data_IF_593298668964
#
_entry.id   IF_593298668964
#
_cell.length_a   1.000
_cell.length_b   1.000
_cell.length_c   1.000
_cell.angle_alpha   90.00
_cell.angle_beta   90.00
_cell.angle_gamma   90.00
#
_symmetry.space_group_name_H-M   'P 1'
#
loop_
_entity.id
_entity.type
_entity.pdbx_description
1 polymer ?
#
# COMPACT_ATOMS: atom_id res chain seq x y z
N UNK A 1 3.98 26.07 5.82
CA UNK A 1 4.71 24.87 5.27
C UNK A 1 4.91 25.38 3.89
N UNK A 2 5.89 24.62 3.37
CA UNK A 2 6.30 24.29 1.82
C UNK A 2 5.01 23.58 1.54
N UNK A 3 4.50 23.45 0.09
CA UNK A 3 3.82 22.48 -0.60
C UNK A 3 5.13 21.54 -0.80
N UNK A 4 4.87 20.38 -0.41
CA UNK A 4 5.59 19.11 -0.67
C UNK A 4 4.66 18.76 -2.16
N UNK A 5 5.02 18.11 -3.16
CA UNK A 5 5.17 17.67 -4.74
C UNK A 5 5.35 16.26 -5.15
N UNK A 6 5.01 15.40 -6.41
CA UNK A 6 5.80 14.23 -6.21
C UNK A 6 6.36 14.73 -7.69
N UNK A 7 7.82 14.94 -7.45
CA UNK A 7 8.41 15.07 -9.05
C UNK A 7 8.54 14.23 -9.79
N UNK A 8 8.58 13.04 -9.20
CA UNK A 8 8.68 11.81 -10.28
C UNK A 8 9.02 10.48 -9.73
N UNK A 9 8.19 9.40 -10.38
CA UNK A 9 8.36 8.21 -9.46
C UNK A 9 8.64 6.68 -10.69
N UNK A 10 8.92 5.74 -10.16
CA UNK A 10 9.66 4.65 -10.69
C UNK A 10 9.50 3.51 -9.90
N UNK A 11 8.95 2.38 -10.71
CA UNK A 11 8.44 1.11 -10.63
C UNK A 11 9.10 0.13 -11.29
N UNK A 12 9.94 -1.22 -10.72
CA UNK A 12 10.33 -2.05 -11.78
C UNK A 12 8.92 -2.96 -11.56
N UNK A 13 8.48 -4.75 -12.89
CA UNK A 13 8.08 -5.37 -12.54
C UNK A 13 7.81 -6.41 -11.35
N UNK A 14 6.95 -6.81 -10.45
CA UNK A 14 7.01 -7.48 -9.60
C UNK A 14 7.27 -9.06 -10.09
N UNK A 15 8.31 -9.68 -9.46
CA UNK A 15 8.47 -10.78 -9.70
C UNK A 15 7.98 -11.60 -8.47
N UNK A 16 7.72 -13.01 -8.99
CA UNK A 16 7.90 -14.09 -7.63
C UNK A 16 9.35 -14.64 -7.05
N UNK A 17 9.42 -14.30 -5.60
CA UNK A 17 10.35 -15.33 -4.90
C UNK A 17 11.57 -16.39 -5.63
N UNK A 18 12.36 -15.84 -6.19
CA UNK A 18 13.90 -16.71 -6.92
C UNK A 18 13.14 -16.61 -8.40
N UNK A 19 12.96 -15.74 -8.98
CA UNK A 19 12.69 -15.20 -10.40
C UNK A 19 12.89 -13.86 -10.58
N UNK A 20 12.91 -12.76 -9.22
CA UNK A 20 13.77 -11.71 -9.26
C UNK A 20 15.17 -11.36 -9.15
N UNK A 21 15.38 -9.76 -9.80
CA UNK A 21 16.69 -9.56 -9.51
C UNK A 21 17.17 -9.67 -7.85
N UNK A 22 18.58 -9.18 -7.54
CA UNK A 22 18.77 -9.14 -5.88
C UNK A 22 18.11 -7.32 -5.84
N UNK A 23 17.78 -7.34 -4.75
CA UNK A 23 17.17 -6.15 -3.99
C UNK A 23 17.96 -4.77 -4.78
N UNK A 24 19.31 -4.71 -4.47
CA UNK A 24 19.72 -3.36 -4.70
C UNK A 24 19.91 -3.13 -6.07
N UNK A 25 19.75 -4.46 -7.31
CA UNK A 25 19.66 -4.25 -8.67
C UNK A 25 18.19 -3.35 -8.88
N UNK A 26 16.94 -3.74 -8.35
CA UNK A 26 15.49 -3.44 -8.65
C UNK A 26 15.31 -2.05 -8.04
N UNK A 27 15.77 -1.97 -6.88
CA UNK A 27 16.14 -0.54 -6.63
C UNK A 27 17.09 0.13 -6.70
N UNK A 28 17.73 0.51 -7.63
CA UNK A 28 18.69 1.15 -8.29
C UNK A 28 17.92 1.44 -9.52
N UNK A 29 17.48 0.43 -10.39
CA UNK A 29 16.26 0.68 -11.32
C UNK A 29 15.16 1.66 -11.34
N UNK A 30 14.37 1.01 -10.04
CA UNK A 30 13.13 1.99 -9.96
C UNK A 30 13.37 3.40 -9.26
N UNK A 31 14.99 3.58 -8.70
CA UNK A 31 15.02 4.80 -8.50
C UNK A 31 16.00 5.63 -9.58
N UNK A 32 16.46 5.41 -10.66
CA UNK A 32 16.58 5.66 -11.51
C UNK A 32 15.67 6.36 -12.73
N UNK A 33 14.79 5.08 -12.90
CA UNK A 33 13.54 5.36 -13.20
C UNK A 33 12.77 6.91 -12.77
N UNK A 34 12.55 6.99 -10.93
CA UNK A 34 12.01 8.14 -10.79
C UNK A 34 12.85 9.42 -11.33
N UNK A 35 14.19 9.44 -10.88
CA UNK A 35 15.26 10.94 -11.24
C UNK A 35 15.00 11.01 -12.64
N UNK A 36 14.89 10.09 -13.63
CA UNK A 36 14.34 10.31 -14.95
C UNK A 36 13.00 10.46 -15.40
N UNK A 37 12.29 10.51 -14.44
CA UNK A 37 10.60 10.77 -14.49
C UNK A 37 10.47 11.96 -13.89
N UNK A 38 11.29 12.80 -12.88
CA UNK A 38 11.49 13.97 -12.12
C UNK A 38 12.34 15.20 -13.27
N UNK A 39 13.39 14.31 -14.41
CA UNK A 39 14.11 15.45 -15.13
C UNK A 39 15.16 15.92 -14.17
N UNK A 40 16.02 14.79 -13.14
CA UNK A 40 16.36 15.62 -12.18
C UNK A 40 17.58 14.46 -12.45
N UNK A 41 18.93 14.97 -12.26
CA UNK A 41 20.47 14.07 -11.58
C UNK A 41 20.07 13.85 -10.21
N UNK A 42 20.77 12.82 -9.91
CA UNK A 42 21.05 12.28 -8.27
C UNK A 42 21.37 13.49 -7.60
N UNK A 43 22.66 14.14 -7.70
CA UNK A 43 23.29 15.12 -6.51
C UNK A 43 22.56 16.06 -6.62
N UNK A 44 21.22 16.08 -6.95
CA UNK A 44 20.05 17.25 -6.84
C UNK A 44 19.17 16.64 -5.16
N UNK A 45 19.54 15.43 -5.08
CA UNK A 45 18.63 14.82 -4.13
C UNK A 45 19.42 15.08 -2.60
N UNK A 46 18.79 15.65 -1.38
CA UNK A 46 19.51 16.12 -0.34
C UNK A 46 19.37 14.86 0.64
N UNK A 47 18.18 14.01 0.74
CA UNK A 47 18.09 13.04 1.74
C UNK A 47 17.23 12.25 0.95
N UNK A 48 17.35 10.06 1.79
CA UNK A 48 16.52 9.70 1.29
C UNK A 48 16.12 8.76 2.32
N UNK A 49 15.08 8.14 2.27
CA UNK A 49 14.60 7.03 3.12
C UNK A 49 13.99 5.56 2.54
N UNK A 50 14.48 4.98 2.85
CA UNK A 50 14.74 3.57 2.54
C UNK A 50 13.95 2.59 2.85
N UNK A 51 13.06 1.68 2.26
CA UNK A 51 11.98 1.26 3.31
C UNK A 51 12.35 -0.41 2.55
N UNK A 52 12.24 -1.09 4.05
CA UNK A 52 12.55 -2.58 3.19
C UNK A 52 12.03 -3.28 5.05
N UNK A 53 11.89 -4.80 4.97
CA UNK A 53 11.38 -5.61 5.83
C UNK A 53 12.45 -6.54 6.26
N UNK A 54 12.96 -7.41 5.31
CA UNK A 54 13.56 -8.86 4.90
C UNK A 54 15.02 -8.63 4.81
N UNK A 55 15.93 -7.93 5.54
CA UNK A 55 17.24 -7.05 5.00
C UNK A 55 17.87 -6.70 6.05
N UNK A 56 19.10 -7.10 5.96
CA UNK A 56 20.20 -6.62 7.18
C UNK A 56 19.87 -5.18 7.28
N UNK A 57 20.74 -4.29 8.46
CA UNK A 57 20.66 -3.25 8.54
C UNK A 57 21.62 -2.85 7.56
N UNK A 58 21.41 -1.61 7.11
CA UNK A 58 22.05 -0.75 6.39
C UNK A 58 21.47 -0.73 4.34
N UNK A 59 20.99 -2.10 4.30
CA UNK A 59 20.46 -2.39 3.22
C UNK A 59 20.36 -1.24 2.17
N UNK A 60 19.68 -0.27 2.46
CA UNK A 60 19.35 1.34 1.54
C UNK A 60 20.24 1.39 1.71
N UNK A 61 21.52 2.18 2.35
CA UNK A 61 22.43 2.41 1.74
C UNK A 61 23.16 1.60 0.68
N UNK A 62 23.16 0.41 0.46
CA UNK A 62 24.09 -0.36 -0.34
C UNK A 62 22.97 -0.87 -1.83
N UNK A 63 21.57 -0.18 -1.24
CA UNK A 63 20.98 -0.17 -2.70
C UNK A 63 21.26 1.47 -3.31
N UNK A 64 21.41 1.94 -2.28
CA UNK A 64 21.40 3.31 -3.37
C UNK A 64 22.80 3.89 -3.67
N UNK A 65 23.87 3.64 -3.18
CA UNK A 65 25.19 2.97 -3.72
C UNK A 65 25.04 3.00 -4.99
N UNK A 66 24.52 2.12 -5.74
CA UNK A 66 24.55 1.56 -6.83
C UNK A 66 24.11 2.71 -7.84
N UNK A 67 23.22 3.86 -7.57
CA UNK A 67 22.94 5.08 -7.80
C UNK A 67 23.85 6.19 -8.15
N UNK A 68 24.61 5.70 -6.44
CA UNK A 68 25.60 7.32 -6.85
C UNK A 68 26.15 7.27 -5.14
N UNK A 69 27.16 7.81 -4.41
CA UNK A 69 27.55 8.16 -3.31
C UNK A 69 27.23 9.75 -3.55
N UNK A 70 26.74 10.81 -2.92
CA UNK A 70 26.93 11.88 -2.70
C UNK A 70 26.95 12.47 -1.25
N UNK A 71 26.89 11.19 -0.13
CA UNK A 71 27.53 11.64 1.23
C UNK A 71 26.03 12.18 1.93
N UNK A 72 24.84 12.17 1.22
CA UNK A 72 23.46 12.81 1.65
C UNK A 72 22.65 11.47 3.11
N UNK A 73 22.46 12.27 3.97
CA UNK A 73 21.47 11.05 4.80
C UNK A 73 20.62 10.10 4.56
N UNK A 74 20.77 9.17 4.53
CA UNK A 74 19.67 7.52 4.34
C UNK A 74 19.37 7.65 5.75
N UNK A 75 17.75 7.11 5.46
CA UNK A 75 17.38 6.64 7.26
C UNK A 75 16.90 5.50 6.10
N UNK A 76 16.77 4.38 7.16
CA UNK A 76 16.06 2.87 7.02
C UNK A 76 15.10 2.97 7.72
N UNK A 77 13.88 2.58 7.21
CA UNK A 77 12.85 2.83 7.56
C UNK A 77 11.77 1.58 7.95
N UNK A 78 11.26 1.23 8.72
CA UNK A 78 10.44 -0.38 9.08
C UNK A 78 9.26 -0.14 9.84
N UNK A 79 8.34 -0.26 9.15
CA UNK A 79 7.00 -0.30 9.69
C UNK A 79 5.85 -1.27 9.31
N UNK A 80 6.68 -2.29 9.05
CA UNK A 80 5.65 -3.61 8.58
C UNK A 80 5.16 -3.47 6.74
N UNK A 81 4.14 -3.65 6.97
CA UNK A 81 3.54 -3.28 5.23
C UNK A 81 3.86 -1.87 4.98
N UNK A 82 3.38 -0.86 5.84
CA UNK A 82 3.42 0.37 5.75
C UNK A 82 4.82 0.93 6.03
N UNK A 83 5.69 0.60 5.68
CA UNK A 83 7.16 1.40 4.94
C UNK A 83 7.57 2.23 4.30
N UNK A 84 6.67 1.85 3.34
CA UNK A 84 7.01 2.33 1.78
C UNK A 84 5.85 3.66 1.95
N UNK A 85 4.87 3.59 2.38
CA UNK A 85 4.32 4.97 2.83
C UNK A 85 4.73 6.02 3.92
N UNK A 86 5.41 4.87 4.88
CA UNK A 86 6.44 5.39 6.21
C UNK A 86 7.57 6.94 5.37
N UNK A 87 8.08 5.94 4.23
CA UNK A 87 9.41 6.68 3.81
C UNK A 87 8.76 8.05 3.32
N UNK A 88 7.12 7.99 2.52
CA UNK A 88 6.90 8.77 1.98
C UNK A 88 6.42 10.15 2.64
N UNK A 89 6.24 9.43 3.94
CA UNK A 89 5.51 10.40 5.11
C UNK A 89 6.69 11.03 5.82
N UNK A 90 7.66 10.67 5.68
CA UNK A 90 9.10 11.52 6.19
C UNK A 90 9.43 12.35 5.45
N UNK A 91 9.66 11.66 4.18
CA UNK A 91 10.53 12.81 2.76
C UNK A 91 9.07 14.02 2.84
N UNK A 92 7.86 13.65 2.77
CA UNK A 92 6.83 14.76 2.75
C UNK A 92 7.23 15.62 4.03
N UNK A 93 7.69 15.46 5.15
CA UNK A 93 7.83 16.30 6.38
C UNK A 93 8.87 16.86 6.49
N UNK A 94 10.21 16.27 5.56
CA UNK A 94 11.72 16.72 5.91
C UNK A 94 11.42 17.82 4.39
N UNK A 95 10.73 18.36 3.46
CA UNK A 95 10.43 19.16 2.28
C UNK A 95 9.12 19.93 3.05
N UNK A 96 8.35 19.85 3.50
CA UNK A 96 7.34 20.98 3.95
C UNK A 96 7.87 21.67 5.27
N UNK A 97 8.84 20.83 5.87
CA UNK A 97 8.94 21.91 6.99
C UNK A 97 10.67 22.65 6.39
N UNK A 98 10.48 22.32 4.98
CA UNK A 98 12.05 23.29 5.22
C UNK A 98 13.38 22.68 4.88
N UNK A 99 13.19 21.06 6.08
CA UNK A 99 14.45 20.74 6.04
C UNK A 99 15.30 20.31 4.85
N UNK A 100 14.46 19.62 3.75
CA UNK A 100 15.50 19.84 2.34
C UNK A 100 14.11 20.29 1.10
N UNK A 101 14.65 20.65 0.08
CA UNK A 101 14.15 20.68 -0.80
C UNK A 101 13.73 19.78 -1.53
N UNK A 102 14.47 18.62 -1.48
CA UNK A 102 14.16 17.65 -2.60
C UNK A 102 14.80 16.19 -1.71
N UNK A 103 13.58 15.58 -1.56
CA UNK A 103 14.14 14.34 -0.90
C UNK A 103 13.56 13.10 -1.64
N UNK A 104 13.94 11.48 -2.04
CA UNK A 104 14.20 10.44 -2.18
C UNK A 104 13.44 9.82 -1.46
N UNK A 105 12.17 8.82 -1.83
CA UNK A 105 11.32 7.85 -0.56
C UNK A 105 11.76 6.72 -1.79
N UNK A 106 12.56 5.63 -1.04
CA UNK A 106 12.37 4.38 -2.05
C UNK A 106 12.44 3.13 -1.39
N UNK A 107 11.99 2.03 -1.72
CA UNK A 107 11.67 0.92 -1.04
C UNK A 107 11.87 -0.65 -1.85
N UNK A 108 11.73 -1.67 -1.99
CA UNK A 108 12.47 -3.08 -1.91
C UNK A 108 12.00 -4.14 -1.01
N UNK A 109 11.80 -5.08 -1.74
CA UNK A 109 11.82 -6.28 -0.72
C UNK A 109 11.86 -7.67 -1.76
N UNK A 110 12.88 -8.58 -1.52
CA UNK A 110 13.11 -9.84 -1.45
C UNK A 110 12.82 -10.94 -0.87
N UNK A 111 11.18 -11.12 -1.10
CA UNK A 111 10.52 -12.28 -0.02
C UNK A 111 11.17 -13.38 -0.63
N UNK A 112 11.76 -14.48 0.59
CA UNK A 112 11.58 -15.93 0.44
C UNK A 112 10.13 -16.50 0.27
N UNK A 113 10.52 -17.65 -0.61
CA UNK A 113 8.82 -18.54 -0.84
C UNK A 113 8.33 -18.77 1.31
N UNK A 114 7.22 -18.82 0.90
CA UNK A 114 6.82 -18.73 2.73
C UNK A 114 7.02 -18.05 3.76
N UNK A 115 7.36 -16.51 3.35
CA UNK A 115 7.65 -16.00 4.21
C UNK A 115 6.52 -15.09 4.64
N UNK A 116 6.85 -14.92 5.93
CA UNK A 116 5.99 -14.28 7.36
C UNK A 116 6.31 -14.77 8.36
N UNK A 117 7.86 -14.96 8.08
CA UNK A 117 8.41 -15.93 9.64
C UNK A 117 9.02 -14.56 10.61
N UNK A 118 9.36 -14.65 11.38
CA UNK A 118 10.18 -14.15 12.60
C UNK A 118 11.94 -14.41 11.90
N UNK A 119 12.61 -13.63 11.46
CA UNK A 119 14.24 -13.49 11.66
C UNK A 119 14.39 -13.81 13.08
N UNK A 120 14.04 -13.81 14.24
CA UNK A 120 14.77 -13.86 15.21
C UNK A 120 13.90 -14.93 16.19
N UNK A 121 14.11 -15.95 16.70
CA UNK A 121 13.74 -16.17 17.50
C UNK A 121 13.80 -16.48 18.92
N UNK A 122 15.28 -16.30 19.29
CA UNK A 122 16.05 -15.99 20.87
C UNK A 122 15.22 -14.60 21.42
N UNK A 123 14.49 -14.40 20.76
CA UNK A 123 13.88 -12.64 21.57
C UNK A 123 12.37 -12.43 21.33
N UNK A 124 11.55 -11.91 22.11
CA UNK A 124 10.57 -11.40 22.14
C UNK A 124 9.95 -10.74 20.75
N UNK A 125 8.88 -11.69 20.05
CA UNK A 125 8.18 -11.32 19.05
C UNK A 125 7.59 -9.68 18.90
N UNK A 126 7.37 -8.94 18.46
CA UNK A 126 6.70 -7.73 18.51
C UNK A 126 4.85 -8.04 18.55
N UNK A 127 4.71 -9.18 18.00
CA UNK A 127 3.40 -9.32 17.27
C UNK A 127 2.83 -10.13 18.62
N UNK A 128 3.68 -10.39 20.05
CA UNK A 128 2.65 -11.65 21.03
C UNK A 128 1.99 -10.77 21.66
N UNK A 129 1.50 -9.62 21.82
CA UNK A 129 0.68 -9.20 22.16
C UNK A 129 -1.09 -9.32 21.69
N UNK A 130 -0.73 -9.00 20.32
CA UNK A 130 -1.60 -8.95 19.45
C UNK A 130 -2.14 -10.46 19.37
N UNK A 131 -1.15 -11.16 19.09
CA UNK A 131 -1.15 -12.72 19.22
C UNK A 131 -2.30 -13.54 20.89
N UNK A 132 -1.87 -12.99 21.86
CA UNK A 132 -2.73 -12.91 22.71
C UNK A 132 -4.13 -12.21 22.84
N UNK A 133 -4.43 -11.21 22.01
CA UNK A 133 -5.45 -10.29 22.36
C UNK A 133 -6.17 -11.04 21.44
N UNK A 134 -6.07 -11.41 19.67
CA UNK A 134 -6.55 -12.48 19.02
C UNK A 134 -7.55 -13.76 19.99
N UNK A 135 -6.29 -14.32 20.50
CA UNK A 135 -7.04 -15.36 21.26
C UNK A 135 -7.43 -15.57 22.05
N UNK A 136 -7.87 -14.31 22.76
CA UNK A 136 -9.05 -13.91 23.81
C UNK A 136 -10.47 -13.98 23.12
N UNK A 137 -10.24 -12.78 22.05
CA UNK A 137 -11.55 -12.34 21.45
C UNK A 137 -11.80 -13.42 19.92
N UNK A 138 -11.37 -14.99 19.62
CA UNK A 138 -11.49 -15.48 19.35
C UNK A 138 -10.54 -17.43 19.33
N UNK A 139 -12.03 -18.21 18.57
CA UNK A 139 -11.06 -19.58 18.60
C UNK A 139 -10.83 -19.66 17.44
N UNK A 140 -9.37 -18.97 16.98
CA UNK A 140 -8.71 -18.88 15.80
C UNK A 140 -8.07 -20.14 15.24
N UNK A 141 -8.55 -21.02 14.29
CA UNK A 141 -7.43 -21.86 14.29
C UNK A 141 -5.64 -21.79 13.89
N UNK A 142 -5.20 -22.68 14.38
CA UNK A 142 -3.47 -22.58 14.06
C UNK A 142 -3.58 -22.82 12.84
N UNK A 143 -2.67 -21.12 12.30
CA UNK A 143 -2.57 -20.67 10.84
C UNK A 143 -1.05 -19.41 11.66
N UNK A 144 -0.40 -19.43 10.13
CA UNK A 144 0.67 -17.98 10.28
C UNK A 144 -0.24 -17.03 10.79
N UNK A 145 0.32 -15.91 11.45
CA UNK A 145 -0.41 -15.11 12.14
C UNK A 145 -1.59 -14.25 11.12
N UNK A 146 -0.88 -14.07 9.77
CA UNK A 146 -1.35 -12.81 9.78
C UNK A 146 -2.82 -13.79 9.16
N UNK A 147 -2.88 -14.64 8.66
CA UNK A 147 -3.96 -15.68 7.64
C UNK A 147 -5.04 -15.83 9.31
N UNK A 148 -4.20 -16.03 10.13
CA UNK A 148 -5.35 -15.72 11.63
C UNK A 148 -6.02 -14.53 11.54
N UNK A 149 -4.85 -13.06 11.55
CA UNK A 149 -6.17 -11.93 11.80
C UNK A 149 -7.00 -11.81 10.92
N UNK A 150 -6.53 -11.19 9.29
CA UNK A 150 -7.66 -11.48 8.61
C UNK A 150 -8.55 -12.33 7.85
N UNK A 151 -8.62 -13.69 8.57
CA UNK A 151 -8.94 -15.28 8.18
C UNK A 151 -10.31 -14.84 9.88
N UNK A 152 -9.83 -14.66 11.11
CA UNK A 152 -10.66 -14.74 11.76
C UNK A 152 -11.87 -12.62 11.87
N UNK A 153 -10.96 -11.44 10.97
CA UNK A 153 -11.48 -10.48 10.89
C UNK A 153 -13.00 -10.42 9.98
N UNK A 154 -12.67 -11.50 8.86
CA UNK A 154 -13.46 -11.72 8.04
C UNK A 154 -14.92 -12.67 8.61
N UNK A 155 -14.33 -13.87 9.13
CA UNK A 155 -15.50 -14.67 10.23
C UNK A 155 -16.05 -13.52 10.96
N UNK A 156 -15.61 -12.70 11.77
CA UNK A 156 -16.71 -11.21 12.19
C UNK A 156 -17.08 -10.82 11.41
N UNK A 157 -16.49 -9.79 10.87
CA UNK A 157 -17.28 -9.16 9.72
C UNK A 157 -18.79 -9.94 8.78
N UNK A 158 -18.55 -11.12 8.69
CA UNK A 158 -19.72 -11.88 8.11
C UNK A 158 -20.91 -12.40 9.25
N UNK A 159 -20.37 -12.58 10.13
CA UNK A 159 -21.45 -12.85 11.67
C UNK A 159 -21.63 -11.04 12.03
N UNK A 160 -20.94 -10.06 12.21
CA UNK A 160 -21.74 -9.10 12.76
C UNK A 160 -22.36 -8.27 11.69
N UNK A 161 -22.46 -8.34 10.56
CA UNK A 161 -23.17 -7.62 9.12
C UNK A 161 -24.32 -8.75 8.00
N UNK A 162 -23.95 -10.37 8.72
CA UNK A 162 -24.93 -11.00 8.03
C UNK A 162 -24.79 -10.67 6.68
N UNK A 163 -23.47 -10.90 5.96
CA UNK A 163 -23.42 -10.61 4.58
C UNK A 163 -22.81 -11.91 4.08
N UNK A 164 -23.16 -11.82 3.17
CA UNK A 164 -22.56 -13.03 1.75
C UNK A 164 -21.36 -13.48 1.62
N UNK A 165 -20.76 -14.18 2.35
CA UNK A 165 -18.83 -14.79 1.55
C UNK A 165 -19.03 -14.29 0.61
N UNK A 166 -19.56 -15.05 -0.34
CA UNK A 166 -18.92 -14.38 -1.72
C UNK A 166 -18.79 -13.16 -1.99
N UNK A 167 -18.93 -11.68 -1.02
CA UNK A 167 -18.71 -10.58 -1.14
C UNK A 167 -16.49 -10.59 -1.30
N UNK A 168 -16.26 -11.13 -0.68
CA UNK A 168 -15.20 -11.63 -0.79
C UNK A 168 -13.89 -12.06 -1.64
N UNK A 169 -14.89 -13.19 -2.46
CA UNK A 169 -14.55 -13.84 -3.68
C UNK A 169 -14.87 -12.57 -4.96
N UNK A 170 -15.75 -11.64 -5.09
CA UNK A 170 -16.17 -10.49 -5.97
C UNK A 170 -14.92 -9.64 -5.55
N UNK A 171 -14.36 -9.23 -4.63
CA UNK A 171 -13.07 -8.29 -4.74
C UNK A 171 -11.85 -9.05 -5.02
N UNK A 172 -11.43 -10.70 -5.32
CA UNK A 172 -10.20 -10.76 -5.86
C UNK A 172 -10.46 -11.22 -7.84
N UNK A 173 -11.74 -10.91 -7.81
CA UNK A 173 -12.35 -11.68 -9.01
C UNK A 173 -12.21 -9.76 -10.12
N UNK A 174 -12.51 -8.51 -9.50
CA UNK A 174 -12.46 -7.65 -9.67
C UNK A 174 -11.08 -6.59 -9.67
N UNK A 175 -10.62 -7.47 -8.72
CA UNK A 175 -8.67 -6.89 -8.84
C UNK A 175 -8.20 -7.78 -10.18
N UNK A 176 -8.47 -8.77 -10.22
CA UNK A 176 -7.98 -10.00 -11.46
C UNK A 176 -7.89 -9.11 -12.42
N UNK A 177 -9.22 -8.58 -12.46
CA UNK A 177 -10.22 -8.37 -13.88
C UNK A 177 -9.36 -6.43 -13.97
N UNK A 178 -8.79 -5.74 -12.92
CA UNK A 178 -7.92 -5.05 -13.26
C UNK A 178 -6.64 -4.50 -13.45
N UNK A 179 -5.82 -5.89 -13.14
CA UNK A 179 -4.86 -6.34 -13.20
C UNK A 179 -4.40 -6.73 -14.90
N UNK A 180 -5.33 -7.36 -15.33
CA UNK A 180 -4.63 -7.80 -16.58
C UNK A 180 -4.30 -6.51 -17.73
N UNK A 181 -4.79 -4.91 -17.12
CA UNK A 181 -4.87 -3.53 -17.90
C UNK A 181 -3.34 -3.29 -17.51
N UNK A 182 -2.63 -4.04 -16.63
CA UNK A 182 -1.14 -3.49 -15.63
C UNK A 182 -0.07 -4.08 -16.02
N UNK A 183 0.92 -3.76 -16.80
CA UNK A 183 1.99 -4.53 -17.18
C UNK A 183 2.80 -4.76 -16.23
N UNK A 184 3.07 -4.27 -14.98
CA UNK A 184 3.87 -4.46 -13.63
C UNK A 184 2.74 -5.60 -12.68
N UNK A 185 1.87 -6.29 -13.55
CA UNK A 185 0.98 -7.05 -12.36
C UNK A 185 1.74 -8.57 -12.53
N UNK A 186 1.95 -9.11 -11.35
CA UNK A 186 2.31 -10.37 -11.27
C UNK A 186 1.45 -11.37 -11.99
N UNK A 187 0.35 -11.41 -11.40
CA UNK A 187 -0.80 -11.94 -12.19
C UNK A 187 -1.72 -11.43 -13.03
N UNK A 188 -2.20 -11.34 -14.85
CA UNK A 188 -2.83 -10.90 -15.44
C UNK A 188 -3.94 -11.78 -15.33
N UNK A 189 -4.11 -12.96 -15.31
CA UNK A 189 -5.31 -13.57 -16.23
C UNK A 189 -6.70 -13.88 -15.08
N UNK A 190 -7.89 -13.40 -15.87
CA UNK A 190 -9.07 -12.95 -15.12
C UNK A 190 -9.26 -14.80 -14.64
N UNK A 191 -10.05 -14.42 -13.52
CA UNK A 191 -10.70 -15.44 -12.68
C UNK A 191 -12.14 -15.48 -12.87
N UNK A 192 -12.91 -16.15 -12.37
CA UNK A 192 -14.70 -16.41 -12.18
C UNK A 192 -14.64 -16.68 -10.86
N UNK A 193 -15.54 -16.28 -9.94
CA UNK A 193 -16.21 -16.25 -8.84
C UNK A 193 -16.27 -17.71 -8.62
N UNK A 194 -16.45 -18.84 -9.40
CA UNK A 194 -16.17 -20.24 -9.02
C UNK A 194 -14.87 -20.58 -8.98
N UNK A 195 -14.26 -20.32 -9.81
CA UNK A 195 -12.49 -20.08 -9.48
C UNK A 195 -11.72 -19.77 -8.30
N UNK A 196 -12.58 -18.67 -7.32
CA UNK A 196 -12.29 -17.87 -6.29
C UNK A 196 -13.02 -18.88 -4.83
N UNK A 197 -13.90 -19.04 -4.96
CA UNK A 197 -14.61 -19.87 -4.07
C UNK A 197 -14.56 -21.50 -3.97
N UNK A 198 -14.82 -22.41 -5.10
CA UNK A 198 -15.21 -23.46 -5.16
C UNK A 198 -13.75 -24.04 -5.35
N UNK A 199 -12.84 -23.67 -6.70
CA UNK A 199 -11.70 -24.45 -7.17
C UNK A 199 -10.00 -24.04 -6.05
N UNK A 200 -10.32 -23.08 -5.55
CA UNK A 200 -8.98 -22.70 -4.70
C UNK A 200 -9.24 -23.51 -3.34
N UNK A 201 -8.00 -24.04 -2.92
CA UNK A 201 -8.15 -24.34 -1.73
C UNK A 201 -8.80 -23.57 -0.80
N UNK A 202 -9.14 -23.90 0.29
CA UNK A 202 -9.04 -23.03 1.65
C UNK A 202 -8.26 -23.16 2.41
N UNK A 203 -7.80 -22.09 2.75
CA UNK A 203 -6.51 -21.30 3.67
C UNK A 203 -6.94 -21.04 4.84
N UNK A 204 -7.71 -20.75 5.09
CA UNK A 204 -8.68 -20.42 6.56
C UNK A 204 -10.12 -20.56 6.69
N UNK A 205 -10.86 -21.58 7.37
CA UNK A 205 -12.11 -21.90 7.37
C UNK A 205 -12.63 -20.60 7.94
N UNK A 206 -13.98 -20.52 7.87
CA UNK A 206 -14.68 -21.35 6.78
C UNK A 206 -14.56 -20.72 5.24
N UNK A 207 -14.00 -19.38 4.95
CA UNK A 207 -14.56 -18.83 3.71
C UNK A 207 -13.25 -18.10 2.97
N UNK A 208 -12.00 -18.41 3.60
CA UNK A 208 -10.90 -17.07 2.87
C UNK A 208 -9.97 -19.21 2.11
N UNK A 209 -9.96 -18.54 0.98
CA UNK A 209 -9.16 -19.23 -0.27
C UNK A 209 -8.05 -18.68 -0.29
N UNK A 210 -7.32 -19.80 -0.74
CA UNK A 210 -5.62 -19.33 -1.60
C UNK A 210 -5.94 -18.05 -2.29
N UNK A 211 -6.52 -17.41 -2.93
CA UNK A 211 -6.83 -16.65 -3.81
C UNK A 211 -7.38 -15.07 -3.70
N UNK A 212 -7.60 -15.10 -2.39
CA UNK A 212 -8.30 -14.11 -1.52
C UNK A 212 -6.95 -13.72 -0.51
N UNK A 213 -5.63 -14.31 -0.85
CA UNK A 213 -4.15 -13.74 -0.26
C UNK A 213 -3.47 -13.39 -1.08
N UNK A 214 -2.95 -11.90 -0.85
CA UNK A 214 -1.67 -12.11 -1.15
C UNK A 214 -0.32 -12.96 -1.92
N UNK A 215 0.17 -13.16 -2.74
CA UNK A 215 1.18 -13.54 -2.81
C UNK A 215 2.71 -13.55 -2.11
N UNK A 216 3.58 -14.02 -1.96
CA UNK A 216 5.19 -13.47 -1.26
C UNK A 216 5.38 -12.93 -2.89
N UNK A 217 6.31 -11.28 -2.34
CA UNK A 217 6.71 -11.18 -3.76
C UNK A 217 7.53 -10.38 -4.09
N UNK A 218 8.65 -10.18 -5.19
CA UNK A 218 9.86 -9.24 -4.80
C UNK A 218 9.53 -8.35 -5.97
N UNK A 219 10.19 -6.56 -5.63
CA UNK A 219 10.05 -6.03 -6.12
C UNK A 219 10.80 -4.53 -5.39
N UNK A 220 10.51 -3.41 -6.51
CA UNK A 220 10.94 -2.07 -5.65
C UNK A 220 10.24 -0.87 -6.62
N UNK A 221 10.55 0.13 -5.77
CA UNK A 221 9.55 1.59 -6.04
C UNK A 221 10.33 2.62 -5.32
N UNK A 222 10.13 3.77 -6.25
CA UNK A 222 10.94 5.00 -5.71
C UNK A 222 9.79 6.18 -6.05
N UNK A 223 10.12 7.21 -5.12
CA UNK A 223 9.25 8.54 -5.57
C UNK A 223 10.05 9.69 -5.03
N UNK A 224 10.48 10.88 -6.29
CA UNK A 224 11.27 12.28 -6.01
C UNK A 224 10.12 12.84 -5.24
N UNK A 225 9.81 13.32 -4.07
CA UNK A 225 8.99 14.38 -3.22
C UNK A 225 10.05 15.88 -3.30
N UNK A 226 9.48 17.07 -4.01
CA UNK A 226 10.20 18.10 -3.51
C UNK A 226 9.45 19.43 -2.85
N UNK A 227 9.91 20.85 -3.15
CA UNK A 227 9.26 21.68 -2.98
C UNK A 227 8.49 22.47 -3.76
N UNK A 228 7.67 22.98 -4.06
CA UNK A 228 7.31 24.04 -5.04
C UNK A 228 8.64 24.87 -5.62
N UNK A 229 9.08 25.44 -4.61
CA UNK A 229 10.17 26.63 -5.19
C UNK A 229 11.04 25.72 -5.75
N UNK A 230 11.91 24.14 -5.20
CA UNK A 230 12.91 23.60 -6.03
C UNK A 230 12.21 23.09 -7.37
N UNK A 231 10.82 22.77 -7.18
CA UNK A 231 10.22 22.26 -8.51
C UNK A 231 10.31 23.66 -9.90
N UNK A 232 9.82 24.64 -9.68
CA UNK A 232 10.20 26.17 -10.26
C UNK A 232 11.44 26.43 -10.78
N UNK A 233 12.42 26.35 -9.79
CA UNK A 233 13.77 26.72 -10.14
C UNK A 233 14.53 25.72 -10.89
N UNK A 234 14.33 24.22 -11.13
CA UNK A 234 14.94 23.54 -11.86
C UNK A 234 14.04 22.80 -12.85
N UNK A 235 12.66 23.61 -13.32
CA UNK A 235 11.91 23.58 -14.24
C UNK A 235 11.22 22.07 -14.27
N UNK A 236 10.65 21.70 -12.93
CA UNK A 236 10.40 20.45 -13.10
C UNK A 236 8.77 20.80 -13.24
N UNK A 237 8.29 19.68 -13.85
CA UNK A 237 6.88 19.56 -13.84
C UNK A 237 6.27 18.98 -12.90
N UNK A 238 6.03 19.41 -11.45
CA UNK A 238 5.56 18.34 -10.42
C UNK A 238 3.98 18.94 -10.35
N UNK A 239 3.16 18.23 -11.06
CA UNK A 239 1.87 18.39 -11.28
C UNK A 239 0.97 17.82 -10.30
N UNK A 240 1.68 17.12 -9.60
CA UNK A 240 1.15 16.13 -8.02
C UNK A 240 1.53 16.55 -6.95
N UNK A 241 0.39 17.12 -6.02
CA UNK A 241 0.54 17.49 -4.74
C UNK A 241 0.36 16.27 -3.56
N UNK A 242 1.18 15.91 -2.53
CA UNK A 242 0.37 15.49 -1.22
C UNK A 242 -0.29 16.79 -0.59
N UNK A 243 -2.08 16.82 -0.75
CA UNK A 243 -2.51 17.75 -0.35
C UNK A 243 -2.07 17.04 1.43
N UNK A 244 -3.04 16.38 1.99
CA UNK A 244 -2.49 15.46 3.33
C UNK A 244 -2.06 14.32 3.47
N UNK A 245 -1.10 14.02 4.67
CA UNK A 245 -1.11 12.48 4.95
C UNK A 245 -0.97 12.66 6.15
N UNK A 246 -1.37 11.31 7.08
CA UNK A 246 -1.26 10.53 8.81
C UNK A 246 -1.00 9.86 8.64
N UNK A 247 -0.35 9.13 10.05
CA UNK A 247 0.11 8.09 9.98
C UNK A 247 -0.31 7.82 11.66
N UNK A 248 -1.24 6.92 11.68
CA UNK A 248 -1.75 6.83 12.96
C UNK A 248 -1.37 5.46 13.69
N UNK A 249 -1.04 4.90 14.45
CA UNK A 249 -0.83 3.51 15.52
C UNK A 249 -1.93 2.99 16.04
N UNK A 250 -1.55 1.85 16.50
CA UNK A 250 -3.01 1.36 17.81
C UNK A 250 -3.60 1.87 18.49
N UNK A 251 -4.75 2.19 18.72
CA UNK A 251 -5.40 3.15 19.76
C UNK A 251 -5.71 2.46 21.02
N UNK A 252 -6.24 2.68 22.15
CA UNK A 252 -6.79 1.50 23.41
C UNK A 252 -7.64 0.88 23.00
N UNK A 253 -8.29 0.78 22.13
CA UNK A 253 -9.50 0.40 21.44
C UNK A 253 -9.15 -1.11 20.65
N UNK A 254 -7.56 -0.72 19.65
CA UNK A 254 -7.86 -1.14 18.65
C UNK A 254 -7.64 -3.16 18.99
N UNK A 255 -7.31 -3.25 19.62
CA UNK A 255 -6.95 -4.58 20.44
C UNK A 255 -8.61 -5.14 21.24
N UNK A 256 -9.97 -4.70 21.01
CA UNK A 256 -11.41 -5.49 21.68
C UNK A 256 -12.21 -6.37 20.87
N UNK A 257 -11.67 -6.70 19.23
CA UNK A 257 -11.89 -7.36 18.38
C UNK A 257 -11.82 -7.61 17.24
N UNK A 258 -11.49 -8.66 16.38
CA UNK A 258 -11.13 -9.11 15.41
C UNK A 258 -11.00 -8.12 14.12
N UNK A 259 -11.76 -7.68 13.93
CA UNK A 259 -12.17 -6.14 12.38
C UNK A 259 -11.35 -5.10 13.16
N UNK A 260 -10.92 -4.83 14.32
CA UNK A 260 -10.42 -3.70 15.00
C UNK A 260 -8.68 -3.89 14.78
N UNK A 261 -8.22 -5.37 15.38
CA UNK A 261 -6.78 -6.24 15.37
C UNK A 261 -6.19 -5.93 13.81
N UNK A 262 -7.27 -6.15 13.10
CA UNK A 262 -6.54 -5.69 11.43
C UNK A 262 -6.23 -4.50 11.17
N UNK A 263 -6.73 -3.34 12.00
CA UNK A 263 -6.37 -1.89 11.98
C UNK A 263 -7.49 -1.05 11.52
N UNK A 264 -8.80 -1.88 11.25
CA UNK A 264 -10.12 -0.86 10.91
C UNK A 264 -10.13 0.50 11.49
N UNK A 265 -9.94 0.91 12.87
CA UNK A 265 -9.97 2.00 13.48
C UNK A 265 -8.54 2.77 13.73
N UNK A 266 -7.35 2.46 12.80
CA UNK A 266 -6.51 3.22 13.08
C UNK A 266 -6.22 3.79 11.26
N UNK A 267 -7.06 2.96 10.86
CA UNK A 267 -7.60 3.62 9.62
C UNK A 267 -8.69 4.54 9.30
N UNK A 268 -9.93 4.62 9.91
CA UNK A 268 -10.72 5.49 10.14
C UNK A 268 -10.23 6.58 11.20
N UNK A 269 -8.98 6.41 11.64
CA UNK A 269 -8.53 7.96 12.12
C UNK A 269 -8.09 8.60 11.51
N UNK A 270 -6.69 7.70 10.77
CA UNK A 270 -5.77 8.39 9.76
C UNK A 270 -7.28 9.11 8.50
N UNK A 271 -7.50 8.49 7.78
CA UNK A 271 -8.83 9.38 6.98
C UNK A 271 -9.13 10.48 7.60
N UNK A 272 -9.74 10.07 8.32
CA UNK A 272 -10.36 11.48 8.96
C UNK A 272 -9.54 12.38 9.44
N UNK A 273 -8.53 12.25 9.91
CA UNK A 273 -7.00 13.44 9.90
C UNK A 273 -7.22 13.82 8.72
N UNK A 274 -6.80 13.09 7.49
CA UNK A 274 -6.47 13.55 6.30
C UNK A 274 -7.53 14.26 5.62
N UNK A 275 -8.75 14.01 5.39
CA UNK A 275 -10.39 14.50 5.34
C UNK A 275 -10.28 16.12 5.72
N UNK A 276 -9.88 16.33 7.03
CA UNK A 276 -10.03 17.19 8.07
C UNK A 276 -8.65 18.62 7.34
N UNK A 277 -7.53 17.78 7.12
CA UNK A 277 -6.13 18.16 6.95
C UNK A 277 -6.45 19.09 4.90
N UNK A 278 -7.24 18.19 4.36
CA UNK A 278 -7.17 18.57 2.83
C UNK A 278 -8.45 19.66 3.03
N UNK A 279 -9.44 19.51 3.65
CA UNK A 279 -10.74 19.95 3.75
C UNK A 279 -11.36 19.70 1.91
N UNK A 280 -11.09 18.26 2.28
CA UNK A 280 -11.87 17.04 0.69
C UNK A 280 -12.00 16.18 1.43
N UNK A 281 -13.43 15.52 0.92
CA UNK A 281 -13.89 14.30 1.04
C UNK A 281 -14.03 13.00 0.47
N UNK A 282 -14.30 11.85 0.59
CA UNK A 282 -14.39 10.65 0.46
C UNK A 282 -15.18 10.97 -1.21
N UNK A 283 -16.01 12.07 -1.43
CA UNK A 283 -16.97 12.45 -2.51
C UNK A 283 -15.73 13.16 -3.65
N UNK A 284 -14.55 13.43 -3.19
CA UNK A 284 -14.01 14.37 -4.16
C UNK A 284 -13.23 12.89 -4.74
N UNK A 285 -12.86 12.26 -4.38
CA UNK A 285 -11.94 10.92 -4.56
C UNK A 285 -12.21 10.43 -6.12
N UNK A 286 -11.38 10.10 -6.80
CA UNK A 286 -12.12 8.92 -7.76
C UNK A 286 -10.92 7.77 -8.09
N UNK A 287 -9.84 7.30 -8.04
CA UNK A 287 -9.52 6.62 -7.62
C UNK A 287 -8.26 6.59 -6.14
N UNK A 288 -8.60 4.73 -5.70
CA UNK A 288 -7.68 4.60 -4.49
C UNK A 288 -6.98 3.68 -4.78
N UNK A 289 -5.68 3.51 -4.04
CA UNK A 289 -5.41 2.22 -3.87
C UNK A 289 -5.11 1.86 -2.32
N UNK A 290 -5.70 1.31 -2.17
CA UNK A 290 -5.74 0.61 -0.50
C UNK A 290 -4.79 -0.81 -0.38
N UNK A 291 -4.77 -0.96 0.95
CA UNK A 291 -3.99 -2.12 0.82
C UNK A 291 -4.81 -3.81 1.23
N UNK A 292 -5.12 -4.00 0.02
CA UNK A 292 -5.95 -5.21 -0.35
C UNK A 292 -4.85 -6.64 0.09
N UNK A 293 -4.24 -6.31 1.17
CA UNK A 293 -3.12 -7.83 1.37
C UNK A 293 -4.10 -9.15 1.30
N UNK A 294 -5.10 -9.04 1.79
CA UNK A 294 -6.39 -10.27 1.91
C UNK A 294 -7.99 -9.21 1.80
N UNK A 295 -8.75 -10.03 0.73
CA UNK A 295 -9.85 -9.13 0.15
C UNK A 295 -10.47 -9.06 1.61
N UNK A 296 -10.57 -9.61 2.72
CA UNK A 296 -11.04 -8.99 3.59
C UNK A 296 -10.72 -7.63 4.41
N UNK A 297 -9.68 -7.52 4.34
CA UNK A 297 -8.92 -5.87 4.64
C UNK A 297 -9.45 -4.91 3.46
N UNK A 298 -9.84 -5.42 2.37
CA UNK A 298 -10.12 -4.61 1.67
C UNK A 298 -11.59 -4.56 1.49
N UNK A 299 -12.68 -5.43 1.98
CA UNK A 299 -13.47 -5.48 2.51
C UNK A 299 -13.74 -3.85 3.09
N UNK A 300 -13.11 -4.54 4.63
CA UNK A 300 -13.46 -3.45 5.98
C UNK A 300 -12.90 -2.07 5.44
N UNK A 301 -12.01 -1.97 4.57
CA UNK A 301 -11.52 -0.40 4.29
C UNK A 301 -12.04 0.14 3.56
N UNK A 302 -13.45 -0.10 3.03
CA UNK A 302 -14.14 0.82 1.92
C UNK A 302 -14.83 1.46 3.15
N UNK A 303 -15.14 0.75 4.40
CA UNK A 303 -15.98 1.42 5.55
C UNK A 303 -14.90 2.54 5.99
N UNK A 304 -13.64 1.83 6.66
CA UNK A 304 -12.84 2.29 7.20
C UNK A 304 -12.41 3.74 6.91
N UNK A 305 -12.35 4.27 5.44
CA UNK A 305 -12.31 4.90 4.56
C UNK A 305 -13.09 5.92 4.21
N UNK A 306 -14.24 5.58 4.57
CA UNK A 306 -15.59 6.60 4.58
C UNK A 306 -15.92 6.14 2.98
N UNK A 307 -15.98 5.16 2.28
CA UNK A 307 -16.39 4.86 1.10
C UNK A 307 -17.29 4.56 0.82
N UNK A 308 -18.26 3.94 1.71
CA UNK A 308 -19.35 3.60 2.35
C UNK A 308 -19.54 3.36 3.42
N UNK A 309 -21.20 3.15 3.94
CA UNK A 309 -21.29 3.58 5.33
C UNK A 309 -20.97 2.04 5.99
N UNK A 310 -21.02 1.96 7.33
CA UNK A 310 -20.89 1.18 7.85
C UNK A 310 -21.43 -0.39 7.70
N UNK A 311 -20.65 -1.48 7.59
CA UNK A 311 -22.01 -2.72 7.31
C UNK A 311 -22.54 -2.42 5.87
N UNK A 312 -22.61 -1.72 5.01
CA UNK A 312 -23.00 -1.62 3.37
C UNK A 312 -22.35 -2.27 2.33
N UNK A 313 -21.03 -2.77 2.80
CA UNK A 313 -20.22 -3.22 1.84
C UNK A 313 -20.40 -4.47 0.82
N UNK A 314 -21.43 -5.31 1.41
CA UNK A 314 -21.95 -5.55 0.25
C UNK A 314 -22.97 -5.10 -0.46
N UNK A 315 -23.58 -4.26 -0.25
CA UNK A 315 -24.25 -3.28 -1.40
C UNK A 315 -23.12 -2.71 -2.17
N UNK A 316 -22.21 -1.78 -1.52
CA UNK A 316 -21.32 -1.44 -1.99
C UNK A 316 -20.58 -2.20 -3.44
N UNK A 317 -20.19 -3.07 -3.36
CA UNK A 317 -19.72 -4.28 -4.19
C UNK A 317 -20.63 -4.70 -5.00
N UNK A 318 -21.50 -4.72 -5.04
CA UNK A 318 -22.79 -5.59 -5.70
C UNK A 318 -23.08 -4.66 -6.67
N UNK A 319 -23.60 -3.19 -6.58
CA UNK A 319 -23.83 -1.98 -7.40
C UNK A 319 -22.92 -1.58 -8.15
N UNK A 320 -21.29 -2.45 -7.87
CA UNK A 320 -20.08 -2.13 -8.43
C UNK A 320 -19.83 -0.63 -8.17
N UNK A 321 -19.54 -0.28 -7.17
CA UNK A 321 -19.14 1.28 -6.74
C UNK A 321 -17.87 0.92 -5.95
N UNK A 322 -16.60 0.16 -6.27
CA UNK A 322 -15.32 0.17 -6.22
C UNK A 322 -14.85 -0.28 -7.72
N UNK A 323 -15.20 -0.16 -8.43
CA UNK A 323 -14.62 -0.25 -10.30
C UNK A 323 -15.14 0.42 -11.06
N UNK A 324 -14.25 0.18 -12.35
CA UNK A 324 -14.10 1.07 -13.42
C UNK A 324 -16.11 1.60 -13.28
N UNK A 325 -16.64 2.76 -13.87
CA UNK A 325 -17.96 2.73 -13.94
C UNK A 325 -18.60 3.09 -13.01
N UNK A 326 -18.24 2.90 -11.80
CA UNK A 326 -18.50 3.36 -10.56
C UNK A 326 -18.50 4.57 -9.59
N UNK A 327 -18.49 4.67 -8.09
CA UNK A 327 -18.63 6.02 -7.44
C UNK A 327 -16.74 6.01 -7.60
N UNK A 328 -15.93 4.97 -7.38
CA UNK A 328 -14.70 4.83 -7.12
C UNK A 328 -14.26 3.85 -7.61
N UNK A 329 -12.79 4.15 -8.33
CA UNK A 329 -12.18 2.90 -8.83
C UNK A 329 -11.07 2.85 -7.40
N UNK A 330 -11.33 0.98 -7.29
CA UNK A 330 -10.48 0.71 -6.12
C UNK A 330 -9.79 -0.23 -6.64
N UNK A 331 -7.95 -0.09 -6.30
CA UNK A 331 -7.06 -1.01 -6.99
C UNK A 331 -7.15 -1.11 -8.39
N UNK A 332 -6.94 0.05 -9.30
CA UNK A 332 -6.94 0.18 -10.78
C UNK A 332 -5.62 -0.98 -10.95
N UNK A 333 -4.80 -0.47 -10.04
CA UNK A 333 -3.46 -1.38 -11.01
C UNK A 333 -3.37 -2.96 -10.73
N UNK A 334 -4.74 -3.53 -10.22
CA UNK A 334 -4.70 -4.75 -9.56
C UNK A 334 -4.42 -5.42 -8.14
N UNK A 335 -3.76 -3.91 -7.60
CA UNK A 335 -4.03 -4.29 -6.08
C UNK A 335 -2.55 -5.32 -5.69
N UNK A 336 -2.50 -5.33 -4.12
CA UNK A 336 -1.49 -6.11 -3.76
C UNK A 336 -1.64 -7.67 -3.73
N UNK A 337 -3.17 -8.22 -3.97
CA UNK A 337 -3.39 -9.18 -4.46
C UNK A 337 -3.39 -9.99 -6.19
N UNK A 338 -3.06 -9.19 -7.12
CA UNK A 338 -2.47 -9.14 -8.40
C UNK A 338 -1.56 -8.54 -9.29
N UNK A 339 -0.98 -7.54 -8.17
CA UNK A 339 0.01 -7.08 -9.25
C UNK A 339 1.27 -7.36 -8.40
N UNK A 340 0.64 -7.68 -6.58
CA UNK A 340 1.67 -8.21 -6.17
C UNK A 340 2.43 -7.17 -4.59
N UNK A 341 2.47 -7.88 -3.85
CA UNK A 341 2.81 -7.21 -2.15
C UNK A 341 4.34 -7.29 -2.05
N UNK A 342 5.48 -6.54 -2.39
CA UNK A 342 6.64 -6.60 -2.21
C UNK A 342 6.74 -5.40 -0.97
N UNK A 343 6.60 -5.85 0.30
CA UNK A 343 6.52 -5.67 1.69
C UNK A 343 6.82 -3.99 1.60
N UNK A 344 7.59 -4.20 1.58
CA UNK A 344 9.05 -2.53 1.71
C UNK A 344 8.47 -1.63 0.51
N UNK A 345 8.01 -2.25 -0.33
CA UNK A 345 8.06 -1.13 -2.14
C UNK A 345 6.92 -0.84 -1.97
N UNK A 346 5.43 -1.85 -1.23
CA UNK A 346 4.15 -1.50 -1.55
C UNK A 346 3.47 -0.16 -1.88
N UNK A 347 3.90 0.97 -0.37
CA UNK A 347 3.00 2.48 -0.22
C UNK A 347 3.58 3.28 -1.24
N UNK A 348 4.71 2.93 -2.01
CA UNK A 348 5.73 3.54 -2.86
C UNK A 348 5.30 3.27 -4.32
N UNK A 349 4.89 1.86 -4.65
CA UNK A 349 4.67 1.31 -5.77
C UNK A 349 2.78 1.61 -5.85
N UNK A 350 2.10 1.85 -4.82
CA UNK A 350 1.07 2.53 -5.14
C UNK A 350 0.92 4.10 -5.17
N UNK A 351 1.88 4.94 -4.31
CA UNK A 351 1.75 6.28 -4.75
C UNK A 351 2.50 6.46 -6.13
N UNK A 352 3.28 5.14 -7.03
CA UNK A 352 3.60 6.02 -8.50
C UNK A 352 2.25 5.53 -9.53
N UNK A 353 1.27 4.08 -9.23
CA UNK A 353 0.69 4.06 -9.65
C UNK A 353 -1.08 5.35 -9.76
N UNK A 354 -0.88 5.88 -7.82
CA UNK A 354 -1.66 7.09 -8.12
C UNK A 354 -1.11 7.99 -8.61
N UNK A 355 0.09 8.67 -9.19
CA UNK A 355 0.51 9.93 -9.55
C UNK A 355 0.70 9.22 -11.01
N UNK A 356 1.01 7.88 -11.77
CA UNK A 356 0.13 7.87 -13.02
C UNK A 356 -1.21 8.17 -13.29
N UNK A 357 -2.48 8.01 -12.73
CA UNK A 357 -3.15 8.24 -12.77
C UNK A 357 -3.54 9.93 -12.85
N UNK A 358 -3.08 10.69 -12.00
CA UNK A 358 -3.58 11.81 -11.88
C UNK A 358 -2.64 12.48 -12.76
N UNK A 359 -1.65 11.91 -13.63
CA UNK A 359 -0.97 12.76 -14.85
C UNK A 359 -1.70 11.89 -15.88
N UNK A 360 -2.44 11.19 -16.21
CA UNK A 360 -3.19 11.08 -17.23
C UNK A 360 -2.13 9.74 -17.77
N UNK A 361 -1.64 9.25 -17.02
CA UNK A 361 -0.31 7.87 -18.29
C UNK A 361 0.06 7.02 -17.08
N UNK A 362 -1.75 6.39 -16.83
CA UNK A 362 -1.69 4.94 -16.70
C UNK A 362 -1.91 4.13 -17.70
N UNK A 363 -2.03 4.13 -18.92
CA UNK A 363 -2.22 3.62 -19.78
C UNK A 363 -3.63 2.73 -20.24
N UNK A 364 -3.86 1.92 -20.07
CA UNK A 364 -5.36 0.76 -20.08
C UNK A 364 -5.87 1.17 -19.17
N UNK A 365 -4.85 1.19 -17.66
CA UNK A 365 -5.88 0.94 -16.60
C UNK A 365 -6.04 2.55 -16.34
N UNK A 366 -6.06 3.73 -17.11
CA UNK A 366 -6.11 4.89 -16.97
C UNK A 366 -7.61 5.36 -16.19
N UNK A 367 -8.20 5.62 -15.00
CA UNK A 367 -9.11 6.56 -14.48
C UNK A 367 -8.90 7.52 -14.67
N UNK A 368 -10.29 7.74 -16.38
CA UNK A 368 -10.32 9.16 -16.70
C UNK A 368 -10.77 10.42 -16.04
N UNK A 369 -10.30 11.22 -15.84
CA UNK A 369 -10.79 12.38 -15.24
C UNK A 369 -10.73 12.69 -13.73
N UNK A 370 -9.65 11.41 -13.06
CA UNK A 370 -8.70 11.48 -12.44
C UNK A 370 -8.14 12.67 -11.82
N UNK A 371 -8.76 13.61 -10.58
CA UNK A 371 -8.00 14.61 -10.08
C UNK A 371 -7.42 14.46 -8.59
N UNK A 372 -8.44 13.38 -7.74
CA UNK A 372 -8.04 13.56 -6.43
C UNK A 372 -7.67 11.91 -6.14
N UNK A 373 -6.81 11.52 -5.55
CA UNK A 373 -6.28 10.44 -5.41
C UNK A 373 -6.36 9.78 -4.07
N UNK A 374 -6.67 8.68 -3.61
CA UNK A 374 -6.53 8.56 -1.96
C UNK A 374 -5.24 6.88 -1.83
N UNK A 375 -4.72 7.34 -1.01
CA UNK A 375 -3.86 5.55 -0.51
C UNK A 375 -4.22 5.55 0.77
N UNK A 376 -4.11 4.21 1.07
CA UNK A 376 -4.09 3.58 1.84
C UNK A 376 -3.15 2.61 2.35
N UNK A 377 -2.28 2.36 3.28
CA UNK A 377 -1.12 1.52 3.19
C UNK A 377 -0.72 1.35 4.65
N UNK A 378 -1.21 -0.51 4.84
CA UNK A 378 -1.97 -1.25 6.75
C UNK A 378 -0.54 -1.76 6.91
N UNK A 379 0.31 -1.72 7.88
CA UNK A 379 1.33 -2.23 8.74
C UNK A 379 0.65 -2.96 9.92
N UNK A 380 1.21 -4.58 9.69
CA UNK A 380 0.53 -5.30 11.36
C UNK A 380 2.04 -4.72 12.41
N UNK A 381 1.22 -4.50 12.95
CA UNK A 381 1.82 -4.23 14.54
C UNK A 381 1.80 -2.88 14.77
N UNK A 382 0.67 -2.01 14.01
CA UNK A 382 0.30 -0.76 14.67
C UNK A 382 0.98 0.23 13.62
N UNK A 383 0.30 0.36 11.84
CA UNK A 383 0.66 1.64 11.56
C UNK A 383 -0.12 1.39 10.57
N UNK A 384 -1.15 2.43 10.19
CA UNK A 384 -1.85 3.13 9.08
C UNK A 384 -1.71 4.16 8.75
N UNK A 385 -1.53 4.16 6.97
CA UNK A 385 -1.11 5.28 6.52
C UNK A 385 -2.05 5.72 5.69
N UNK A 386 -2.33 6.72 5.26
CA UNK A 386 -3.46 7.32 4.47
C UNK A 386 -2.79 8.64 3.97
N UNK A 387 -2.92 8.95 2.65
CA UNK A 387 -2.75 10.01 2.24
C UNK A 387 -3.85 10.66 0.84
N UNK A 388 -3.35 11.58 0.84
CA UNK A 388 -4.44 12.13 -0.69
C UNK A 388 -3.38 12.97 -1.25
N UNK A 389 -3.59 12.45 -2.14
CA UNK A 389 -2.99 13.40 -3.74
C UNK A 389 -4.04 13.99 -4.46
N UNK A 390 -3.36 15.37 -5.37
CA UNK A 390 -4.38 15.80 -6.16
C UNK A 390 -3.38 16.47 -7.18
N UNK A 391 -4.08 16.28 -8.54
CA UNK A 391 -3.51 17.22 -9.80
C UNK A 391 -3.75 18.57 -9.69
N UNK A 392 -2.87 19.39 -9.75
CA UNK A 392 -2.42 20.99 -10.10
C UNK A 392 -2.46 21.98 -11.34
#
# INVERSE_FOLDING_TARGET
MSTARIAGVGMVKFAKPGQNEPYRVMASKAINQALQDAGIAYPLVQQAYASYIYGDSTCGQHALYDVGMTGIPVINVNNNCSSGSTAIFLARQAVASGAVDCALAFGFEEMQRGALGSAWDDRESPFGPMTEALSQVSDAPEAPLALRMFGQAGTAYIEKYNVNPNIFGKVSVKTRSHAVRNPYSLFDTPLSLEDVMERAPVIFPPHLTRLMACPPTCGAAAAIICSEAFALKHGIKASVEIVAQSMVTDLANSWTDPINLIGAKMTEQAAHEVYEQSGLGPEDVQVVELHDCFTTNEVISYEALGLCAEGEAEKFIDDRQNTYGGQFVVNPSGGLMSKGHPIGATGLAQCAELVWHLRGQAGDRQVQGANVALQHNLGLGGAAVVTMYRNI
#
